data_IF_132249324382
#
_entry.id   IF_132249324382
#
_cell.length_a   1.000
_cell.length_b   1.000
_cell.length_c   1.000
_cell.angle_alpha   90.00
_cell.angle_beta   90.00
_cell.angle_gamma   90.00
#
_symmetry.space_group_name_H-M   'P 1'
#
loop_
_entity.id
_entity.type
_entity.pdbx_description
1 polymer ?
#
# COMPACT_ATOMS: atom_id res chain seq x y z
N UNK A 1 -8.85 12.28 3.68
CA UNK A 1 -8.99 10.90 3.30
C UNK A 1 -7.68 10.43 2.58
N UNK A 2 -6.90 9.31 2.30
CA UNK A 2 -5.55 8.49 2.34
C UNK A 2 -5.40 8.37 1.01
N UNK A 3 -4.15 7.53 0.97
CA UNK A 3 -3.47 6.71 -0.22
C UNK A 3 -4.43 6.33 -1.06
N UNK A 4 -4.60 6.53 -2.65
CA UNK A 4 -5.23 6.12 -3.20
C UNK A 4 -5.21 4.45 -3.49
N UNK A 5 -4.02 3.90 -3.81
CA UNK A 5 -3.78 2.50 -4.31
C UNK A 5 -3.57 1.59 -3.16
N UNK A 6 -3.22 2.23 -1.86
CA UNK A 6 -3.47 1.10 -0.66
C UNK A 6 -5.03 1.16 -0.11
N UNK A 7 -5.59 1.94 0.37
CA UNK A 7 -6.68 1.93 0.51
C UNK A 7 -7.67 2.01 -0.39
N UNK A 8 -7.76 1.85 -1.69
CA UNK A 8 -8.30 1.22 -2.22
C UNK A 8 -8.22 -0.32 -2.55
N UNK A 9 -7.42 -0.82 -2.16
CA UNK A 9 -6.56 -2.13 -2.06
C UNK A 9 -7.00 -2.69 -1.52
N UNK A 10 -6.81 -2.23 0.20
CA UNK A 10 -7.66 -2.59 1.39
C UNK A 10 -9.41 -2.86 0.97
N UNK A 11 -9.74 -1.42 1.00
CA UNK A 11 -11.18 -1.47 0.80
C UNK A 11 -11.68 -2.58 -0.35
N UNK A 12 -11.03 -2.91 -1.09
CA UNK A 12 -11.35 -4.40 -2.18
C UNK A 12 -10.90 -5.89 -1.49
N UNK A 13 -10.24 -5.69 -0.81
CA UNK A 13 -10.17 -6.90 0.05
C UNK A 13 -10.95 -7.03 0.63
N UNK A 14 -11.77 -6.07 1.50
CA UNK A 14 -12.80 -6.65 2.65
C UNK A 14 -13.61 -6.68 2.52
N UNK A 15 -14.08 -6.32 0.62
CA UNK A 15 -15.03 -6.73 0.14
C UNK A 15 -15.04 -7.64 -0.46
N UNK A 16 -14.46 -8.20 -0.69
CA UNK A 16 -14.12 -9.64 -1.17
C UNK A 16 -14.14 -10.54 -0.37
N UNK A 17 -13.58 -10.37 0.91
CA UNK A 17 -13.40 -11.24 1.71
C UNK A 17 -15.13 -11.50 2.52
N UNK A 18 -15.35 -10.33 2.48
CA UNK A 18 -17.12 -10.74 2.87
C UNK A 18 -18.12 -11.18 2.03
N UNK A 19 -17.68 -11.29 0.62
CA UNK A 19 -18.91 -12.11 -0.01
C UNK A 19 -18.99 -13.66 0.24
N UNK A 20 -20.20 -13.96 0.31
CA UNK A 20 -20.66 -15.35 0.19
C UNK A 20 -19.80 -16.49 -0.75
N UNK A 21 -19.77 -17.44 -0.62
CA UNK A 21 -19.42 -18.55 -1.55
C UNK A 21 -19.72 -18.33 -2.79
N UNK A 22 -21.18 -18.71 -2.95
CA UNK A 22 -22.08 -18.45 -3.46
C UNK A 22 -22.11 -17.24 -4.67
N UNK A 23 -21.30 -15.98 -4.48
CA UNK A 23 -21.18 -14.62 -4.83
C UNK A 23 -20.18 -15.01 -6.06
N UNK A 24 -20.00 -16.16 -6.95
CA UNK A 24 -19.10 -15.94 -7.69
C UNK A 24 -18.76 -15.33 -8.96
N UNK A 25 -20.15 -14.90 -9.35
CA UNK A 25 -19.87 -13.64 -10.28
C UNK A 25 -18.90 -12.18 -9.88
N UNK A 26 -19.50 -12.16 -8.67
CA UNK A 26 -19.18 -10.76 -8.14
C UNK A 26 -17.59 -10.74 -7.61
N UNK A 27 -17.42 -11.94 -6.95
CA UNK A 27 -16.05 -12.59 -6.96
C UNK A 27 -14.98 -12.68 -7.62
N UNK A 28 -15.60 -13.05 -8.85
CA UNK A 28 -14.90 -12.91 -10.23
C UNK A 28 -14.04 -11.69 -10.61
N UNK A 29 -15.65 -10.63 -10.99
CA UNK A 29 -15.21 -9.01 -10.75
C UNK A 29 -14.33 -8.34 -9.51
N UNK A 30 -14.44 -8.30 -8.58
CA UNK A 30 -13.63 -7.96 -7.20
C UNK A 30 -11.87 -8.17 -7.01
N UNK A 31 -11.81 -9.43 -7.78
CA UNK A 31 -10.89 -10.57 -7.70
C UNK A 31 -9.88 -9.78 -8.63
N UNK A 32 -10.82 -8.94 -10.02
CA UNK A 32 -9.75 -8.89 -10.95
C UNK A 32 -9.48 -7.43 -10.89
N UNK A 33 -10.37 -6.80 -9.99
CA UNK A 33 -10.16 -5.82 -9.29
C UNK A 33 -8.87 -5.37 -8.55
N UNK A 34 -8.88 -6.12 -7.48
CA UNK A 34 -7.46 -6.56 -6.49
C UNK A 34 -6.56 -6.60 -7.87
N UNK A 35 -6.26 -7.84 -8.18
CA UNK A 35 -4.85 -8.23 -8.96
C UNK A 35 -4.73 -6.73 -9.42
N UNK A 36 -5.47 -5.89 -10.24
CA UNK A 36 -5.34 -5.43 -10.72
C UNK A 36 -4.60 -3.85 -9.99
N UNK A 37 -4.89 -3.51 -8.44
CA UNK A 37 -4.64 -2.33 -8.19
C UNK A 37 -3.62 -2.94 -7.12
N UNK A 38 -3.41 -4.09 -6.70
CA UNK A 38 -2.06 -4.75 -6.34
C UNK A 38 -0.98 -4.66 -7.49
N UNK A 39 -1.24 -4.27 -8.63
CA UNK A 39 0.34 -4.91 -9.95
C UNK A 39 0.66 -2.65 -9.19
N UNK A 40 0.00 -1.74 -8.89
CA UNK A 40 0.10 -0.24 -8.70
C UNK A 40 1.23 -0.47 -7.28
N UNK A 41 0.88 -1.47 -6.00
CA UNK A 41 1.94 -1.75 -5.18
C UNK A 41 2.78 -2.27 -5.19
N UNK A 42 3.28 -3.11 -6.22
CA UNK A 42 4.27 -3.89 -6.73
C UNK A 42 5.42 -2.92 -7.03
N UNK A 43 4.97 -1.76 -7.39
CA UNK A 43 6.05 -0.78 -7.64
C UNK A 43 6.60 -0.18 -6.72
N UNK A 44 6.25 -0.24 -5.41
CA UNK A 44 6.40 0.21 -3.95
C UNK A 44 7.72 -1.02 -3.29
N UNK A 45 7.60 -2.12 -3.70
CA UNK A 45 8.40 -3.08 -3.05
C UNK A 45 9.60 -3.24 -3.75
N UNK A 46 10.44 -2.70 -2.75
CA UNK A 46 12.32 -2.73 -3.58
C UNK A 46 12.43 -3.71 -3.13
N UNK A 47 12.65 -4.19 -1.72
CA UNK A 47 13.35 -5.43 -1.61
C UNK A 47 13.27 -6.67 -1.97
N UNK A 48 14.51 -7.20 -2.68
CA UNK A 48 14.20 -8.33 -3.41
C UNK A 48 13.03 -9.68 -2.58
N UNK A 49 13.67 -10.23 -1.42
CA UNK A 49 12.69 -10.66 -0.82
C UNK A 49 11.55 -10.44 -0.44
N UNK A 50 10.99 -9.16 -0.27
CA UNK A 50 9.39 -9.01 -0.04
C UNK A 50 9.09 -8.88 -1.71
N UNK A 51 9.37 -8.48 -2.68
CA UNK A 51 9.20 -8.33 -4.00
C UNK A 51 8.87 -9.95 -4.64
N UNK A 52 9.55 -11.23 -3.98
CA UNK A 52 9.22 -12.58 -4.20
C UNK A 52 7.89 -12.96 -3.40
N UNK A 53 7.62 -12.74 -2.35
CA UNK A 53 6.89 -12.69 -1.17
C UNK A 53 5.18 -12.22 -2.19
N UNK A 54 5.49 -11.07 -2.39
CA UNK A 54 4.39 -10.41 -2.95
C UNK A 54 4.22 -11.23 -4.14
N UNK A 55 5.15 -11.51 -5.13
CA UNK A 55 4.87 -11.78 -6.33
C UNK A 55 4.29 -13.11 -6.52
N UNK A 56 4.12 -14.04 -5.50
CA UNK A 56 4.12 -15.41 -5.22
C UNK A 56 2.57 -15.50 -4.95
N UNK A 57 2.37 -14.54 -4.13
CA UNK A 57 0.41 -14.02 -3.76
C UNK A 57 -0.25 -13.94 -4.88
N UNK A 58 0.29 -12.44 -5.94
CA UNK A 58 0.01 -11.86 -7.00
C UNK A 58 -0.35 -13.29 -8.03
N UNK A 59 0.81 -13.87 -7.72
CA UNK A 59 0.95 -15.07 -8.77
C UNK A 59 -0.42 -16.32 -8.71
N UNK A 60 -0.47 -16.56 -7.56
CA UNK A 60 -1.69 -17.32 -7.08
C UNK A 60 -3.35 -17.10 -7.55
N UNK A 61 -3.22 -15.68 -6.96
CA UNK A 61 -4.48 -15.05 -7.10
C UNK A 61 -4.92 -15.00 -8.66
N UNK A 62 -3.89 -14.62 -9.74
CA UNK A 62 -4.24 -14.53 -10.31
C UNK A 62 -4.66 -15.97 -11.16
N UNK A 63 -4.06 -16.71 -10.81
CA UNK A 63 -4.69 -18.41 -10.83
C UNK A 63 -5.73 -18.85 -11.18
N UNK A 64 -5.97 -18.61 -9.59
CA UNK A 64 -7.27 -18.78 -9.20
C UNK A 64 -8.78 -17.93 -9.38
N UNK A 65 -7.92 -16.49 -9.92
CA UNK A 65 -9.01 -15.54 -10.53
C UNK A 65 -9.79 -16.16 -11.97
N UNK A 66 -8.90 -16.50 -12.84
CA UNK A 66 -8.44 -16.59 -14.02
C UNK A 66 -9.63 -18.39 -13.98
N UNK A 67 -9.03 -19.19 -13.30
CA UNK A 67 -10.05 -20.46 -13.16
C UNK A 67 -11.18 -20.02 -12.83
N UNK A 68 -11.55 -19.29 -11.81
CA UNK A 68 -12.93 -18.72 -11.29
C UNK A 68 -13.63 -18.31 -12.19
N UNK A 69 -13.10 -17.06 -13.23
CA UNK A 69 -13.77 -16.45 -14.95
C UNK A 69 -14.11 -17.67 -15.70
N UNK A 70 -13.57 -18.75 -15.92
CA UNK A 70 -13.30 -19.91 -16.57
C UNK A 70 -14.96 -20.98 -16.10
N UNK A 71 -14.54 -21.24 -15.14
CA UNK A 71 -15.57 -21.75 -13.68
C UNK A 71 -16.80 -21.05 -14.25
N UNK A 72 -17.12 -19.68 -14.19
CA UNK A 72 -18.44 -19.04 -13.91
C UNK A 72 -18.67 -19.06 -15.62
N UNK A 73 -17.78 -18.93 -16.45
CA UNK A 73 -18.82 -18.56 -17.92
C UNK A 73 -19.10 -19.75 -18.30
N UNK A 74 -18.25 -21.15 -17.67
CA UNK A 74 -18.71 -22.57 -18.16
C UNK A 74 -20.32 -23.04 -17.28
N UNK A 75 -20.33 -22.37 -16.23
CA UNK A 75 -21.62 -22.55 -15.61
C UNK A 75 -22.75 -21.96 -16.14
N UNK A 76 -22.58 -20.95 -16.82
CA UNK A 76 -23.42 -20.14 -17.70
C UNK A 76 -24.01 -20.77 -19.31
N UNK A 77 -23.14 -21.25 -19.59
CA UNK A 77 -23.02 -22.08 -21.18
C UNK A 77 -22.41 -23.20 -21.40
N UNK A 78 -22.07 -24.16 -20.56
CA UNK A 78 -21.47 -25.01 -21.11
C UNK A 78 -22.39 -26.33 -20.44
N UNK A 79 -22.23 -27.82 -20.77
CA UNK A 79 -22.71 -28.73 -20.66
C UNK A 79 -22.47 -28.85 -18.68
N UNK A 80 -23.56 -29.47 -17.90
CA UNK A 80 -22.89 -29.61 -16.51
C UNK A 80 -22.68 -28.59 -16.06
N UNK A 81 -23.92 -27.54 -15.83
CA UNK A 81 -23.57 -26.29 -15.20
C UNK A 81 -24.02 -26.44 -13.85
N UNK A 82 -24.09 -27.46 -13.19
CA UNK A 82 -24.15 -27.76 -11.52
C UNK A 82 -22.75 -28.14 -11.11
N UNK A 83 -21.64 -28.88 -11.67
CA UNK A 83 -20.91 -29.34 -11.46
C UNK A 83 -19.74 -28.10 -11.49
N UNK A 84 -19.99 -27.22 -12.54
CA UNK A 84 -19.22 -25.85 -12.85
C UNK A 84 -19.51 -24.91 -12.19
N UNK A 85 -20.72 -24.45 -11.43
CA UNK A 85 -21.21 -23.87 -10.28
C UNK A 85 -20.42 -24.22 -9.01
N UNK A 86 -19.79 -26.03 -8.61
CA UNK A 86 -19.43 -26.34 -7.91
C UNK A 86 -18.04 -25.98 -7.55
N UNK A 87 -17.51 -26.06 -9.02
CA UNK A 87 -15.92 -25.31 -9.16
C UNK A 87 -15.77 -24.26 -8.89
N UNK A 88 -16.64 -23.47 -9.53
CA UNK A 88 -16.62 -21.67 -9.31
C UNK A 88 -16.56 -21.33 -7.61
N UNK A 89 -17.43 -21.89 -7.32
CA UNK A 89 -17.72 -21.96 -5.40
C UNK A 89 -16.31 -22.38 -4.55
N UNK A 90 -15.67 -23.76 -5.13
CA UNK A 90 -14.38 -23.66 -4.86
C UNK A 90 -13.32 -23.17 -5.25
N UNK A 91 -12.73 -22.39 -6.45
CA UNK A 91 -12.06 -21.58 -6.65
C UNK A 91 -12.04 -20.26 -5.93
N UNK A 92 -13.55 -19.44 -5.72
CA UNK A 92 -13.71 -18.49 -5.12
C UNK A 92 -12.99 -18.93 -3.77
N UNK A 93 -13.12 -19.67 -2.84
CA UNK A 93 -12.78 -20.29 -1.67
C UNK A 93 -11.62 -19.99 -1.57
N UNK A 94 -10.72 -20.54 -2.21
CA UNK A 94 -8.96 -20.83 -2.85
C UNK A 94 -8.50 -19.18 -3.18
N UNK A 95 -9.61 -18.46 -3.82
CA UNK A 95 -9.49 -16.96 -4.10
C UNK A 95 -9.09 -16.40 -3.31
N UNK A 96 -9.84 -16.58 -1.99
CA UNK A 96 -9.89 -15.95 -0.73
C UNK A 96 -9.12 -16.32 -0.01
N UNK A 97 -8.73 -17.75 0.21
CA UNK A 97 -7.49 -17.47 0.64
C UNK A 97 -5.51 -16.71 0.51
N UNK A 98 -6.02 -16.61 -0.99
CA UNK A 98 -4.84 -15.83 -1.31
C UNK A 98 -5.18 -14.51 -1.12
N UNK A 99 -6.80 -13.71 -1.14
CA UNK A 99 -6.96 -12.59 -0.82
C UNK A 99 -6.27 -12.13 0.86
N UNK A 100 -6.55 -12.97 1.55
CA UNK A 100 -6.43 -12.89 2.90
C UNK A 100 -4.79 -13.31 2.99
N UNK A 101 -3.91 -13.90 2.34
CA UNK A 101 -2.67 -13.55 2.29
C UNK A 101 -2.10 -12.17 2.20
N UNK A 102 -2.76 -11.89 0.57
CA UNK A 102 -2.56 -10.72 0.54
C UNK A 102 -2.85 -9.53 1.20
N UNK A 103 -3.79 -9.27 2.22
CA UNK A 103 -4.45 -8.54 3.42
C UNK A 103 -3.14 -8.90 4.45
N UNK A 104 -2.88 -10.19 4.75
CA UNK A 104 -1.70 -10.37 5.92
C UNK A 104 -0.25 -9.46 5.83
N UNK A 105 0.22 -9.86 3.84
CA UNK A 105 1.22 -9.44 3.65
C UNK A 105 1.12 -7.74 4.14
N UNK A 106 0.09 -7.22 3.15
CA UNK A 106 0.09 -5.57 2.93
C UNK A 106 -0.23 -5.22 5.20
N UNK A 107 -0.67 -5.23 5.44
CA UNK A 107 -0.81 -5.60 6.89
C UNK A 107 0.52 -5.60 7.94
N UNK A 108 1.29 -7.04 7.19
CA UNK A 108 3.21 -6.73 7.82
C UNK A 108 4.08 -5.79 7.60
N UNK A 109 3.57 -5.45 6.41
CA UNK A 109 4.16 -4.49 5.65
C UNK A 109 4.39 -2.54 5.48
N UNK A 110 3.23 -2.60 6.20
CA UNK A 110 2.22 -1.40 5.99
C UNK A 110 3.43 -0.03 5.87
N UNK A 111 4.01 0.28 7.28
CA UNK A 111 4.74 0.83 7.82
C UNK A 111 5.96 1.34 6.40
N UNK A 112 6.52 -0.02 5.68
CA UNK A 112 7.50 0.03 4.27
C UNK A 112 6.51 0.84 3.10
N UNK A 113 5.20 0.20 3.00
CA UNK A 113 4.91 0.38 2.06
C UNK A 113 4.14 2.30 1.96
N UNK A 114 3.99 2.78 3.50
CA UNK A 114 3.47 4.35 3.55
C UNK A 114 4.97 4.89 3.02
N UNK A 115 5.49 4.33 4.09
CA UNK A 115 7.24 5.68 3.77
C UNK A 115 7.68 5.23 2.15
N UNK A 116 7.42 4.06 1.69
CA UNK A 116 7.92 4.27 -0.70
C UNK A 116 6.81 5.08 -0.70
N UNK A 117 5.91 4.77 -0.53
CA UNK A 117 4.82 6.03 -1.15
C UNK A 117 4.70 7.34 -1.23
N UNK A 118 5.16 7.68 0.57
CA UNK A 118 5.48 9.44 0.54
C UNK A 118 6.97 9.68 -0.23
N UNK A 119 7.65 8.48 -0.21
CA UNK A 119 8.32 9.05 -1.17
C UNK A 119 8.22 9.19 -2.45
N UNK A 120 7.76 8.67 -3.03
CA UNK A 120 7.40 8.43 -4.50
C UNK A 120 6.54 9.46 -5.07
N UNK A 121 5.36 10.16 -3.86
CA UNK A 121 4.28 11.08 -4.31
C UNK A 121 4.72 12.24 -3.60
N UNK A 122 5.44 12.82 -2.77
CA UNK A 122 6.07 14.15 -1.89
C UNK A 122 8.13 13.99 -2.30
N UNK A 123 8.82 13.04 -2.56
CA UNK A 123 10.08 13.29 -2.48
C UNK A 123 10.49 12.82 -1.17
N UNK A 124 9.92 12.69 -0.19
CA UNK A 124 10.32 12.63 1.23
C UNK A 124 9.24 11.57 2.14
N UNK A 125 9.56 11.19 3.28
CA UNK A 125 8.92 10.67 4.27
C UNK A 125 9.01 11.53 5.62
N UNK A 126 7.64 12.02 5.75
CA UNK A 126 6.86 12.70 6.77
C UNK A 126 7.29 12.53 7.90
N UNK A 127 7.12 11.27 8.18
CA UNK A 127 7.61 10.71 9.85
C UNK A 127 8.84 10.62 10.07
N UNK A 128 9.58 10.84 8.86
CA UNK A 128 11.09 10.90 9.35
C UNK A 128 11.11 12.07 8.90
N UNK A 129 10.52 13.11 8.52
CA UNK A 129 10.54 15.22 8.33
C UNK A 129 10.25 15.22 9.61
N UNK A 130 8.91 14.41 10.23
CA UNK A 130 9.00 14.79 11.75
C UNK A 130 9.77 14.82 12.88
N UNK A 131 10.19 13.47 12.62
CA UNK A 131 11.13 13.17 13.85
C UNK A 131 12.67 13.98 13.11
N UNK A 132 12.79 14.60 12.70
CA UNK A 132 14.17 15.32 12.41
C UNK A 132 13.64 16.87 13.27
N UNK A 133 12.55 17.20 12.52
CA UNK A 133 12.43 18.21 13.15
C UNK A 133 12.35 18.60 14.65
N UNK A 134 11.76 17.43 15.34
CA UNK A 134 11.49 17.29 16.91
C UNK A 134 12.49 17.02 17.73
N UNK A 135 14.00 17.06 16.88
CA UNK A 135 15.39 16.80 17.24
C UNK A 135 16.20 17.82 17.38
N UNK A 136 15.36 18.77 16.02
CA UNK A 136 16.61 20.13 15.81
C UNK A 136 16.10 21.26 16.29
N UNK A 137 17.28 21.54 17.15
CA UNK A 137 17.35 22.37 18.35
C UNK A 137 17.29 23.80 17.66
N UNK A 138 17.99 24.26 16.36
CA UNK A 138 17.95 25.52 15.61
C UNK A 138 16.41 25.90 15.22
N UNK A 139 15.24 24.96 15.61
CA UNK A 139 13.85 25.14 15.14
C UNK A 139 13.06 25.48 16.76
N UNK A 140 12.70 26.72 16.31
CA UNK A 140 11.75 27.53 17.67
C UNK A 140 10.74 26.52 17.96
N UNK A 141 10.15 26.56 19.15
CA UNK A 141 9.50 25.94 19.98
C UNK A 141 7.76 26.02 19.20
N UNK A 142 7.62 26.88 18.76
CA UNK A 142 6.50 27.18 18.36
C UNK A 142 6.49 27.24 16.78
N UNK A 143 7.31 26.95 16.13
CA UNK A 143 7.11 26.23 14.66
C UNK A 143 7.14 24.76 14.84
N UNK A 144 7.89 24.26 15.71
CA UNK A 144 7.96 22.85 16.23
C UNK A 144 6.81 22.22 16.44
N UNK A 145 6.02 22.59 17.02
CA UNK A 145 4.51 22.93 17.77
C UNK A 145 3.85 22.49 16.74
N UNK A 146 3.67 23.68 16.11
CA UNK A 146 2.63 24.13 15.04
C UNK A 146 2.84 22.92 13.28
N UNK A 147 4.28 22.30 13.36
CA UNK A 147 4.62 21.70 12.41
C UNK A 147 4.40 20.11 12.83
N UNK A 148 4.47 19.54 14.31
CA UNK A 148 3.79 18.40 14.72
C UNK A 148 2.53 18.60 14.88
N UNK A 149 1.75 19.69 15.03
CA UNK A 149 0.39 19.38 15.33
C UNK A 149 0.00 19.15 13.54
N UNK A 150 0.96 19.86 12.83
CA UNK A 150 0.16 19.64 11.50
C UNK A 150 0.44 18.13 10.88
N UNK A 151 1.19 17.20 11.22
CA UNK A 151 1.39 16.27 11.16
C UNK A 151 0.56 15.39 11.72
N UNK A 152 0.44 15.37 12.68
CA UNK A 152 -0.29 14.59 13.53
C UNK A 152 -1.80 15.09 13.52
N UNK A 153 -2.37 15.97 12.20
CA UNK A 153 -3.50 16.83 11.91
C UNK A 153 -3.68 16.51 10.10
N UNK A 154 -2.79 16.05 10.24
CA UNK A 154 -2.37 15.89 8.17
C UNK A 154 -3.01 15.00 7.65
N UNK A 155 -4.44 15.45 7.68
CA UNK A 155 -5.19 14.50 6.45
C UNK A 155 -4.26 14.42 5.34
N UNK A 156 -3.67 13.52 4.92
CA UNK A 156 -3.08 13.22 3.73
C UNK A 156 -3.03 14.20 2.44
N UNK A 157 -4.38 14.81 2.13
CA UNK A 157 -4.70 15.96 1.24
C UNK A 157 -4.02 17.29 1.49
N UNK A 158 -4.19 17.54 2.50
CA UNK A 158 -3.12 19.04 2.97
C UNK A 158 -1.81 18.59 2.63
N UNK A 159 -1.11 17.77 2.75
CA UNK A 159 0.40 17.44 2.70
C UNK A 159 0.80 18.25 1.22
N UNK A 160 -0.08 18.18 -0.17
CA UNK A 160 0.42 18.18 -1.24
C UNK A 160 0.62 19.81 -1.02
N UNK A 161 -0.02 20.40 -0.65
CA UNK A 161 -0.27 21.88 -0.54
C UNK A 161 1.09 22.54 0.09
N UNK A 162 1.59 21.67 0.55
CA UNK A 162 2.73 22.27 1.37
C UNK A 162 3.59 21.41 1.16
N UNK A 163 3.60 20.46 0.16
CA UNK A 163 5.01 19.52 -0.51
C UNK A 163 6.22 20.39 -0.85
N UNK A 164 6.32 21.67 -1.40
CA UNK A 164 7.15 22.68 -1.76
C UNK A 164 7.82 23.02 -0.29
N UNK A 165 7.30 23.65 0.24
CA UNK A 165 7.89 24.29 1.73
C UNK A 165 8.26 22.93 2.38
N UNK A 166 7.81 21.80 2.83
CA UNK A 166 8.30 20.44 3.23
C UNK A 166 9.34 20.33 2.62
N UNK A 167 9.57 19.89 1.21
CA UNK A 167 11.00 19.67 0.54
C UNK A 167 11.76 20.81 1.02
N UNK A 168 11.31 21.84 0.98
CA UNK A 168 12.78 22.97 1.26
C UNK A 168 13.02 22.67 2.67
N UNK A 169 12.33 22.38 3.65
CA UNK A 169 12.47 22.09 5.24
C UNK A 169 13.44 20.96 5.14
N UNK A 170 12.93 20.13 4.36
CA UNK A 170 13.85 18.69 4.24
C UNK A 170 15.04 18.72 3.78
N UNK A 171 15.52 19.76 2.42
CA UNK A 171 17.13 20.31 1.72
C UNK A 171 17.90 20.50 3.16
N UNK A 172 17.12 21.65 3.70
CA UNK A 172 17.49 22.58 4.91
C UNK A 172 18.24 21.79 5.65
N UNK A 173 17.33 21.23 6.33
CA UNK A 173 18.10 20.02 7.12
C UNK A 173 19.01 19.09 7.07
N UNK A 174 18.86 18.62 5.54
CA UNK A 174 19.55 18.16 5.24
C UNK A 174 21.29 18.91 5.60
N UNK A 175 21.12 20.06 4.63
CA UNK A 175 22.64 21.05 4.62
C UNK A 175 22.85 21.36 6.15
N UNK A 176 21.99 21.10 7.07
CA UNK A 176 22.69 21.54 8.43
C UNK A 176 23.51 20.39 8.84
N UNK A 177 22.84 19.73 8.96
CA UNK A 177 23.19 18.31 9.02
C UNK A 177 24.53 17.95 8.59
N UNK A 178 24.96 18.04 7.49
CA UNK A 178 26.13 17.89 6.77
C UNK A 178 27.28 18.79 7.54
N UNK A 179 26.86 19.79 7.63
CA UNK A 179 27.36 21.13 8.08
C UNK A 179 28.21 20.80 9.25
N UNK A 180 27.29 20.24 10.26
CA UNK A 180 27.67 19.77 11.68
C UNK A 180 28.52 18.27 11.46
N UNK A 181 28.54 17.51 10.58
CA UNK A 181 29.43 16.49 10.38
C UNK A 181 30.86 17.04 10.04
N UNK A 182 30.63 18.00 8.79
CA UNK A 182 32.02 18.44 8.54
C UNK A 182 32.59 19.80 10.05
N UNK A 183 31.62 20.41 10.73
CA UNK A 183 32.64 20.63 11.76
C UNK A 183 33.58 19.80 12.59
N UNK A 184 32.76 18.56 12.70
CA UNK A 184 33.05 17.66 13.83
C UNK A 184 34.23 17.12 13.45
N UNK A 185 34.29 17.18 12.06
CA UNK A 185 35.36 15.99 11.53
C UNK A 185 36.71 16.82 11.47
N UNK A 186 36.57 18.34 11.01
CA UNK A 186 37.48 18.86 11.58
C UNK A 186 38.08 19.53 12.58
N UNK A 187 37.21 19.10 13.94
CA UNK A 187 37.59 19.08 15.18
C UNK A 187 38.35 18.44 15.75
N UNK A 188 38.64 17.15 15.08
CA UNK A 188 39.49 15.84 15.44
C UNK A 188 40.48 15.91 14.49
#
# INVERSE_FOLDING_TARGET
>A
MMNKPLDETVKAIEKFLALKIDDTKKGNKLGKKIIKIAADIRALIIEKELKKKFQKIISRLKNYSSRLSRDVLNSENGPLNRDWEQFARQDLSRLKDEVLALQEFLIEHEAILQKRQNERRYGLDFKELARRIRKEDSIDEITRSQFLRTVDKLEVERIGEFKNTLLRISKWLFALKELKTEVENVAQ
#
